data_IF_311170766773
#
_entry.id   IF_311170766773
#
_cell.length_a   1.000
_cell.length_b   1.000
_cell.length_c   1.000
_cell.angle_alpha   90.00
_cell.angle_beta   90.00
_cell.angle_gamma   90.00
#
_symmetry.space_group_name_H-M   'P 1'
#
loop_
_entity.id
_entity.type
_entity.pdbx_description
1 polymer ?
#
# COMPACT_ATOMS: atom_id res chain seq x y z
N UNK A 1 8.14 22.22 7.42
CA UNK A 1 8.32 21.52 5.64
C UNK A 1 7.11 20.75 5.37
N UNK A 2 6.19 21.82 4.50
CA UNK A 2 4.99 21.55 4.32
C UNK A 2 5.09 20.09 3.24
N UNK A 3 4.04 20.02 3.03
CA UNK A 3 4.12 18.36 2.47
C UNK A 3 4.42 18.41 1.01
N UNK A 4 4.01 19.12 0.71
CA UNK A 4 4.86 19.18 -0.96
C UNK A 4 6.34 19.39 -0.90
N UNK A 5 6.85 19.72 -0.38
CA UNK A 5 8.28 19.57 0.33
C UNK A 5 8.57 18.60 0.42
N UNK A 6 7.75 17.54 1.20
CA UNK A 6 8.27 16.40 1.72
C UNK A 6 7.66 15.51 0.91
N UNK A 7 7.00 15.42 -0.47
CA UNK A 7 6.78 15.02 -1.17
C UNK A 7 8.14 14.62 -2.01
N UNK A 8 8.68 15.73 -2.36
CA UNK A 8 10.31 15.56 -2.98
C UNK A 8 11.05 14.80 -2.93
N UNK A 9 10.78 14.51 -1.56
CA UNK A 9 12.12 13.56 -0.87
C UNK A 9 11.60 12.55 -0.69
N UNK A 10 10.35 11.61 -1.38
CA UNK A 10 9.59 10.63 -1.29
C UNK A 10 10.10 10.05 -2.55
N UNK A 11 11.21 8.53 -2.05
CA UNK A 11 11.46 7.90 -2.71
C UNK A 11 10.99 6.17 -2.75
N UNK A 12 10.06 6.06 -1.97
CA UNK A 12 9.01 5.04 -1.33
C UNK A 12 7.78 5.38 -1.24
N UNK A 13 7.10 4.19 -2.02
CA UNK A 13 5.35 3.91 -1.72
C UNK A 13 5.21 2.67 -1.14
N UNK A 14 4.71 2.69 0.26
CA UNK A 14 3.99 1.34 1.14
C UNK A 14 2.56 1.41 1.12
N UNK A 15 1.69 0.29 0.40
CA UNK A 15 0.80 0.48 0.70
C UNK A 15 0.09 -0.88 1.21
N UNK A 16 -1.24 -0.44 1.96
CA UNK A 16 -2.35 -1.69 2.16
C UNK A 16 -3.17 -1.87 0.79
N UNK A 17 -3.40 -3.10 0.83
CA UNK A 17 -4.65 -3.49 -0.23
C UNK A 17 -6.25 -3.12 -0.25
N UNK A 18 -6.55 -3.70 0.93
CA UNK A 18 -7.86 -4.01 1.13
C UNK A 18 -8.43 -2.25 1.54
N UNK A 19 -9.31 -1.46 0.96
CA UNK A 19 -9.65 0.03 1.17
C UNK A 19 -8.72 0.62 0.72
N UNK A 20 -7.55 0.66 -0.03
CA UNK A 20 -6.78 1.60 -0.49
C UNK A 20 -6.38 0.95 -2.24
N UNK A 21 -5.76 0.02 -2.36
CA UNK A 21 -5.91 -0.42 -3.46
C UNK A 21 -6.78 -1.21 -4.37
N UNK A 22 -7.97 -1.16 -3.38
CA UNK A 22 -9.16 -1.85 -3.09
C UNK A 22 -10.15 -1.19 -2.29
N UNK A 23 -11.49 -1.05 -3.13
CA UNK A 23 -12.97 -0.33 -2.37
C UNK A 23 -13.06 -0.97 -0.95
N UNK A 24 -12.07 -2.05 -0.45
CA UNK A 24 -12.41 -2.70 0.74
C UNK A 24 -13.80 -3.92 0.32
N UNK A 25 -14.35 -3.87 -0.76
CA UNK A 25 -15.45 -4.70 -0.53
C UNK A 25 -14.74 -6.39 -1.08
N UNK A 26 -15.63 -7.64 -0.35
CA UNK A 26 -15.00 -8.49 -0.75
C UNK A 26 -16.05 -9.35 -1.40
N UNK A 27 -15.71 -10.45 -2.50
CA UNK A 27 -16.71 -11.58 -2.76
C UNK A 27 -16.68 -12.82 -2.48
N UNK A 28 -17.11 -13.54 -1.83
CA UNK A 28 -17.10 -15.07 -1.04
C UNK A 28 -17.36 -15.55 -1.75
N UNK A 29 -16.56 -16.90 -2.15
CA UNK A 29 -16.45 -17.81 -3.33
C UNK A 29 -16.92 -18.95 -2.26
N UNK A 30 -17.47 -20.38 -2.64
CA UNK A 30 -18.17 -21.30 -2.78
C UNK A 30 -16.63 -21.86 -2.17
N UNK A 31 -15.37 -21.64 -2.50
CA UNK A 31 -14.31 -22.23 -2.12
C UNK A 31 -13.59 -22.13 -1.42
N UNK A 32 -14.29 -20.91 -0.41
CA UNK A 32 -13.52 -20.16 0.72
C UNK A 32 -12.74 -19.09 0.28
N UNK A 33 -12.78 -18.75 -0.79
CA UNK A 33 -11.48 -17.57 -1.46
C UNK A 33 -12.43 -16.63 -1.33
N UNK A 34 -11.45 -15.31 -1.02
CA UNK A 34 -11.58 -14.22 -0.65
C UNK A 34 -11.65 -13.53 -1.90
N UNK A 35 -12.57 -12.94 -2.70
CA UNK A 35 -12.11 -12.48 -4.21
C UNK A 35 -12.25 -10.81 -4.36
N UNK A 36 -11.44 -9.88 -4.94
CA UNK A 36 -10.82 -8.50 -5.17
C UNK A 36 -11.31 -8.10 -5.88
N UNK A 37 -11.47 -7.05 -6.40
CA UNK A 37 -11.36 -6.33 -7.61
C UNK A 37 -10.38 -5.12 -7.37
N UNK A 38 -9.74 -5.19 -8.65
CA UNK A 38 -8.80 -3.99 -8.73
C UNK A 38 -8.89 -2.54 -9.57
N UNK A 39 -9.05 -1.83 -9.44
CA UNK A 39 -8.89 -1.06 -10.53
C UNK A 39 -7.38 -0.72 -11.49
N UNK A 40 -7.84 -0.86 -12.92
CA UNK A 40 -6.91 -0.90 -13.81
C UNK A 40 -6.05 0.59 -13.55
N UNK A 41 -6.69 1.63 -13.49
CA UNK A 41 -5.61 2.99 -13.54
C UNK A 41 -4.92 2.76 -12.17
N UNK A 42 -5.42 2.04 -11.68
CA UNK A 42 -4.02 2.27 -10.35
C UNK A 42 -2.83 1.33 -10.44
N UNK A 43 -3.30 -0.14 -10.99
CA UNK A 43 -2.32 -0.61 -11.35
C UNK A 43 -1.24 0.08 -13.02
N UNK A 44 -1.98 0.61 -13.59
CA UNK A 44 -1.23 1.71 -14.28
C UNK A 44 0.00 2.72 -13.83
N UNK A 45 -0.63 3.37 -12.11
CA UNK A 45 0.12 4.31 -11.83
C UNK A 45 1.24 3.79 -11.27
N UNK A 46 0.95 2.04 -10.92
CA UNK A 46 1.93 1.65 -10.34
C UNK A 46 3.34 1.09 -10.80
N UNK A 47 2.76 0.82 -11.87
CA UNK A 47 3.62 0.12 -13.18
C UNK A 47 4.45 1.55 -13.55
N UNK A 48 3.82 3.03 -13.63
CA UNK A 48 4.51 4.35 -14.20
C UNK A 48 5.42 4.46 -13.23
N UNK A 49 5.32 4.48 -11.63
CA UNK A 49 6.06 4.63 -10.18
C UNK A 49 7.27 3.89 -10.52
N UNK A 50 7.17 2.22 -10.44
CA UNK A 50 8.03 1.65 -10.69
C UNK A 50 8.96 2.12 -12.05
N UNK A 51 8.70 2.22 -13.23
CA UNK A 51 8.93 2.71 -14.32
C UNK A 51 10.42 4.14 -13.76
N UNK A 52 9.59 4.88 -13.07
CA UNK A 52 10.70 5.91 -12.92
C UNK A 52 11.33 5.95 -11.31
N UNK A 53 11.63 4.74 -11.23
CA UNK A 53 12.47 4.14 -10.19
C UNK A 53 12.43 4.37 -9.10
N UNK A 54 10.88 4.65 -8.32
CA UNK A 54 10.42 4.54 -7.15
C UNK A 54 9.98 3.39 -6.64
N UNK A 55 10.55 2.70 -5.59
CA UNK A 55 10.17 1.57 -4.69
C UNK A 55 8.88 1.39 -4.39
N UNK A 56 8.36 0.19 -4.64
CA UNK A 56 6.90 -0.39 -4.06
C UNK A 56 6.60 -1.55 -3.14
N UNK A 57 6.26 -1.09 -1.80
CA UNK A 57 6.06 -2.36 -1.28
C UNK A 57 4.89 -2.74 -0.39
N UNK A 58 4.11 -3.65 -0.90
CA UNK A 58 2.50 -4.03 -0.20
C UNK A 58 2.84 -4.86 1.17
N UNK A 59 1.87 -4.34 1.77
CA UNK A 59 1.89 -4.65 2.93
C UNK A 59 0.29 -4.99 3.57
N UNK A 60 -0.13 -6.19 3.27
CA UNK A 60 -1.32 -6.58 3.86
C UNK A 60 -1.82 -8.00 4.64
N UNK A 61 -2.47 -7.68 5.37
CA UNK A 61 -3.10 -8.93 6.01
C UNK A 61 -3.81 -9.73 5.49
N UNK A 62 -4.41 -9.57 4.44
CA UNK A 62 -4.55 -10.56 3.62
C UNK A 62 -3.90 -11.62 3.08
N UNK A 63 -4.65 -12.81 2.39
CA UNK A 63 -3.61 -14.18 2.28
C UNK A 63 -3.93 -14.29 0.15
N UNK A 64 -4.83 -13.44 0.11
CA UNK A 64 -4.65 -13.77 -2.09
C UNK A 64 -3.70 -13.79 -2.51
N UNK A 65 -3.22 -15.53 -2.98
CA UNK A 65 -2.53 -15.07 -3.71
C UNK A 65 -3.16 -14.30 -5.05
N UNK A 66 -4.06 -14.70 -6.04
CA UNK A 66 -4.71 -13.96 -6.79
C UNK A 66 -4.02 -12.67 -6.82
N UNK A 67 -4.42 -11.68 -5.60
CA UNK A 67 -3.49 -10.30 -5.40
C UNK A 67 -2.09 -10.16 -5.08
N UNK A 68 -1.72 -11.12 -5.31
CA UNK A 68 -0.03 -11.46 -5.20
C UNK A 68 0.60 -11.31 -6.79
N UNK A 69 -0.56 -12.22 -7.29
CA UNK A 69 0.44 -12.29 -8.83
C UNK A 69 -0.47 -11.18 -9.50
N UNK A 70 -1.27 -10.49 -9.27
CA UNK A 70 -1.61 -9.13 -9.95
C UNK A 70 -0.75 -8.05 -9.88
N UNK A 71 -0.15 -7.70 -8.75
CA UNK A 71 0.64 -6.82 -7.97
C UNK A 71 1.68 -7.39 -8.95
N UNK A 72 2.80 -8.64 -8.85
CA UNK A 72 3.99 -8.88 -9.39
C UNK A 72 3.75 -8.71 -10.64
N UNK A 73 2.70 -9.24 -11.43
CA UNK A 73 2.42 -8.64 -12.70
C UNK A 73 2.65 -7.06 -13.14
N UNK A 74 2.35 -6.22 -12.42
CA UNK A 74 3.04 -4.88 -12.61
C UNK A 74 4.14 -4.73 -12.55
N UNK A 75 5.25 -5.55 -12.12
CA UNK A 75 6.53 -5.01 -11.67
C UNK A 75 6.69 -5.19 -10.39
N UNK A 76 5.56 -5.14 -8.98
CA UNK A 76 6.13 -5.08 -7.67
C UNK A 76 6.51 -6.29 -7.31
N UNK A 77 7.34 -6.00 -6.90
CA UNK A 77 8.42 -7.62 -6.40
C UNK A 77 8.27 -7.60 -4.80
N UNK A 78 7.98 -6.76 -3.51
CA UNK A 78 8.11 -7.27 -2.72
C UNK A 78 6.42 -6.76 -1.67
N UNK A 79 5.58 -7.85 -1.94
CA UNK A 79 4.30 -8.44 -1.73
C UNK A 79 4.44 -9.09 -0.28
N UNK A 80 3.91 -8.41 0.79
CA UNK A 80 4.15 -9.34 1.96
C UNK A 80 2.57 -9.61 2.05
N UNK A 81 2.08 -10.77 2.43
CA UNK A 81 0.79 -11.41 2.76
C UNK A 81 0.66 -11.73 3.71
N UNK A 82 -1.07 -11.79 4.51
CA UNK A 82 -0.73 -12.12 6.23
C UNK A 82 0.16 -11.48 7.04
N UNK A 83 0.18 -10.39 6.61
CA UNK A 83 1.35 -9.64 7.86
C UNK A 83 0.19 -8.96 8.74
N UNK A 84 0.19 -8.95 9.57
CA UNK A 84 -0.67 -9.35 11.33
C UNK A 84 -0.06 -8.32 12.04
N UNK A 85 1.11 -8.06 11.63
CA UNK A 85 2.07 -7.16 12.51
C UNK A 85 2.93 -6.21 11.18
N UNK A 86 2.57 -5.08 10.94
CA UNK A 86 3.04 -4.42 9.85
C UNK A 86 4.45 -3.65 10.00
N UNK A 87 4.81 -3.16 10.81
CA UNK A 87 5.30 -2.40 11.61
C UNK A 87 6.91 -3.04 11.26
N UNK A 88 7.45 -4.26 12.04
CA UNK A 88 8.45 -4.76 11.87
C UNK A 88 8.81 -5.39 10.44
N UNK A 89 7.17 -5.48 9.72
CA UNK A 89 7.97 -6.08 8.35
C UNK A 89 8.26 -4.63 7.23
N UNK A 90 7.61 -3.45 7.65
CA UNK A 90 8.35 -2.46 7.31
C UNK A 90 9.52 -1.90 7.77
N UNK A 91 9.80 -1.65 8.94
CA UNK A 91 11.22 -1.86 9.22
C UNK A 91 12.31 -2.91 8.71
N UNK A 92 12.01 -4.28 8.41
CA UNK A 92 12.83 -4.99 7.92
C UNK A 92 13.20 -5.08 6.16
N UNK A 93 12.03 -4.54 5.83
CA UNK A 93 12.27 -4.03 4.42
C UNK A 93 12.79 -2.93 4.37
N UNK A 94 12.65 -1.64 5.11
CA UNK A 94 13.39 -0.45 4.58
C UNK A 94 15.21 -0.44 5.07
N UNK A 95 15.65 -1.41 6.38
CA UNK A 95 16.59 -1.50 6.38
C UNK A 95 17.08 -2.37 5.46
N UNK A 96 16.99 -3.23 4.85
CA UNK A 96 17.32 -3.99 3.93
C UNK A 96 17.47 -3.41 2.31
N UNK A 97 16.80 -2.51 2.31
CA UNK A 97 16.94 -1.47 0.86
C UNK A 97 17.89 -0.04 1.49
N UNK A 98 18.14 -0.26 2.58
CA UNK A 98 18.83 1.23 3.02
C UNK A 98 17.86 2.28 3.04
N UNK A 99 16.16 2.26 3.30
CA UNK A 99 15.62 3.64 2.81
C UNK A 99 15.60 3.88 3.75
N UNK A 100 15.40 5.57 4.10
CA UNK A 100 15.40 5.89 5.55
C UNK A 100 13.61 6.44 5.27
N UNK A 101 13.28 5.82 6.69
CA UNK A 101 11.59 6.12 6.74
C UNK A 101 11.01 7.46 6.51
N UNK A 102 11.66 8.75 6.52
CA UNK A 102 11.50 10.10 6.63
C UNK A 102 11.32 10.25 4.35
N UNK A 103 11.70 9.16 3.87
CA UNK A 103 11.64 9.11 2.30
C UNK A 103 10.25 8.02 1.92
N UNK A 104 9.32 7.53 2.78
CA UNK A 104 8.62 7.09 2.85
C UNK A 104 7.50 7.57 2.80
N UNK A 105 6.12 7.30 1.55
CA UNK A 105 4.75 7.56 2.00
C UNK A 105 3.84 6.32 1.73
N UNK A 106 3.42 6.12 2.95
CA UNK A 106 2.56 5.16 3.25
C UNK A 106 1.30 5.47 3.37
N UNK A 107 0.30 4.68 2.81
CA UNK A 107 -1.05 4.67 2.77
C UNK A 107 -1.36 3.37 3.14
N UNK A 108 -2.90 3.66 4.45
CA UNK A 108 -3.27 2.66 4.62
C UNK A 108 -4.76 2.99 5.76
N UNK A 109 -5.47 2.22 5.86
CA UNK A 109 -6.71 2.28 6.20
C UNK A 109 -7.87 2.13 7.49
N UNK A 110 -6.34 1.01 8.04
CA UNK A 110 -7.25 0.34 9.56
C UNK A 110 -6.24 0.55 10.51
N UNK A 111 -6.44 -0.11 11.71
CA UNK A 111 -5.43 0.44 13.22
C UNK A 111 -4.46 -0.26 12.91
N UNK A 112 -4.43 -1.55 12.06
CA UNK A 112 -3.22 -2.65 11.93
C UNK A 112 -1.89 -1.32 11.38
N UNK A 113 -2.25 -0.56 10.32
CA UNK A 113 -1.48 0.21 9.83
C UNK A 113 -0.72 1.85 10.76
N UNK A 114 -1.81 2.25 11.84
CA UNK A 114 -1.30 3.06 12.51
C UNK A 114 0.26 3.20 12.85
N UNK A 115 0.79 2.21 13.55
CA UNK A 115 2.11 2.35 13.62
C UNK A 115 3.05 2.43 12.68
N UNK A 116 2.71 1.91 11.58
CA UNK A 116 3.42 2.35 10.50
C UNK A 116 3.14 3.76 9.57
N UNK A 117 2.22 4.31 9.93
CA UNK A 117 1.49 5.42 9.59
C UNK A 117 2.42 6.83 10.56
N UNK A 118 3.06 6.36 11.42
CA UNK A 118 3.41 7.01 12.38
C UNK A 118 4.91 6.77 12.69
N UNK A 119 5.33 6.00 11.84
CA UNK A 119 6.97 5.88 11.28
C UNK A 119 7.30 6.11 10.18
N UNK A 120 6.83 6.86 9.34
CA UNK A 120 7.22 7.70 7.59
C UNK A 120 6.88 8.72 8.10
N UNK A 121 7.86 9.73 6.55
CA UNK A 121 7.86 10.75 6.60
C UNK A 121 6.57 11.41 6.00
N UNK A 122 5.63 10.72 5.49
CA UNK A 122 4.19 11.28 4.92
C UNK A 122 3.49 10.06 4.82
N UNK A 123 2.47 9.93 5.51
CA UNK A 123 0.89 8.78 6.03
C UNK A 123 -0.50 9.70 4.93
N UNK A 124 -0.85 8.64 4.58
CA UNK A 124 -2.13 8.96 3.95
C UNK A 124 -3.26 8.11 4.75
N UNK A 125 -4.36 8.31 5.17
CA UNK A 125 -5.16 7.64 5.30
C UNK A 125 -6.23 7.33 4.10
N UNK A 126 -6.32 6.55 3.75
CA UNK A 126 -7.41 6.04 2.19
C UNK A 126 -8.78 5.99 2.92
N UNK A 127 -9.74 6.56 2.71
CA UNK A 127 -11.54 6.26 3.30
C UNK A 127 -12.01 6.22 2.01
N UNK A 128 -12.47 4.87 1.99
CA UNK A 128 -13.30 4.64 0.48
C UNK A 128 -14.92 4.79 0.67
N UNK A 129 -15.13 5.56 1.65
CA UNK A 129 -16.87 5.53 1.81
C UNK A 129 -16.78 6.98 0.90
N UNK A 130 -17.85 6.79 0.27
CA UNK A 130 -18.57 7.90 -0.29
C UNK A 130 -18.45 9.52 -0.09
N UNK A 131 -18.97 9.77 1.32
CA UNK A 131 -18.92 10.75 2.25
C UNK A 131 -17.81 11.55 2.53
N UNK A 132 -16.55 11.18 2.00
CA UNK A 132 -15.25 11.88 1.95
C UNK A 132 -15.24 13.02 0.86
N UNK A 133 -16.08 12.49 -0.35
CA UNK A 133 -15.93 13.68 -1.18
C UNK A 133 -16.28 14.78 -0.73
N UNK A 134 -17.08 14.97 0.81
CA UNK A 134 -17.37 16.09 1.16
C UNK A 134 -16.59 16.77 2.03
N UNK A 135 -15.57 16.50 2.33
CA UNK A 135 -14.64 16.93 2.90
C UNK A 135 -13.65 17.41 2.06
N UNK A 136 -13.69 18.00 0.84
CA UNK A 136 -13.12 18.38 -0.38
C UNK A 136 -13.92 19.79 -0.26
#
# INVERSE_FOLDING_TARGET
MSYKQRLAHITTFAFDVDGVLTDGAIILESSGEMVRTMHTKDGYALQHAIKKGFNIVIITGGNSTMVKKRLEGLGIQDVFLSAHHKLPILRSYLGQKNIDPKNVLYMGDDIPDFECLNSVGLSLIHISEPTRLAEI
#
